data_IF_082428685374
#
_entry.id   IF_082428685374
#
_cell.length_a   1.000
_cell.length_b   1.000
_cell.length_c   1.000
_cell.angle_alpha   90.00
_cell.angle_beta   90.00
_cell.angle_gamma   90.00
#
_symmetry.space_group_name_H-M   'P 1'
#
loop_
_entity.id
_entity.type
_entity.pdbx_description
1 polymer ?
#
# COMPACT_ATOMS: atom_id res chain seq x y z
N UNK A 1 27.10 9.98 19.50
CA UNK A 1 26.02 11.11 18.78
C UNK A 1 24.46 10.26 19.17
N UNK A 2 23.74 11.05 20.17
CA UNK A 2 22.41 10.43 21.11
C UNK A 2 21.68 10.60 19.98
N UNK A 3 21.46 10.22 18.76
CA UNK A 3 20.20 10.49 17.72
C UNK A 3 18.97 10.06 18.13
N UNK A 4 17.89 11.20 18.70
CA UNK A 4 16.84 11.03 18.71
C UNK A 4 15.79 10.04 19.56
N UNK A 5 15.62 10.80 21.09
CA UNK A 5 14.50 9.98 21.83
C UNK A 5 13.03 10.84 20.90
N UNK A 6 13.03 10.95 19.94
CA UNK A 6 11.20 10.95 19.73
C UNK A 6 10.81 10.07 20.12
N UNK A 7 9.49 10.96 21.53
CA UNK A 7 8.27 9.74 21.46
C UNK A 7 7.27 9.48 20.44
N UNK A 8 7.51 8.26 19.99
CA UNK A 8 6.62 7.55 19.05
C UNK A 8 5.40 6.98 20.25
N UNK A 9 4.61 7.83 20.26
CA UNK A 9 3.62 7.68 20.95
C UNK A 9 2.85 6.27 20.40
N UNK A 10 2.37 5.65 20.84
CA UNK A 10 2.48 3.91 20.27
C UNK A 10 0.46 4.69 19.21
N UNK A 11 0.34 4.44 18.12
CA UNK A 11 -1.09 4.10 17.52
C UNK A 11 -2.20 4.08 18.45
N UNK A 12 -2.52 2.65 19.24
CA UNK A 12 -2.93 2.79 19.86
C UNK A 12 -3.14 3.55 21.10
N UNK A 13 -2.18 3.69 21.58
CA UNK A 13 -2.84 4.59 22.68
C UNK A 13 -2.98 6.09 22.14
N UNK A 14 -2.93 6.65 20.43
CA UNK A 14 -3.02 8.28 20.24
C UNK A 14 -4.97 7.68 19.94
N UNK A 15 -4.89 6.43 19.43
CA UNK A 15 -6.70 5.94 18.75
C UNK A 15 -7.87 6.40 19.99
N UNK A 16 -6.79 5.33 21.45
CA UNK A 16 -7.73 5.71 22.92
C UNK A 16 -7.68 7.35 22.78
N UNK A 17 -7.03 8.25 22.93
CA UNK A 17 -6.88 9.50 22.91
C UNK A 17 -8.25 10.06 22.66
N UNK A 18 -8.13 10.45 20.82
CA UNK A 18 -9.06 10.38 20.15
C UNK A 18 -10.78 9.87 20.60
N UNK A 19 -10.72 8.77 20.98
CA UNK A 19 -12.01 8.17 21.18
C UNK A 19 -12.36 8.54 22.53
N UNK A 20 -11.36 9.10 23.41
CA UNK A 20 -11.58 10.08 24.88
C UNK A 20 -12.27 11.46 24.82
N UNK A 21 -11.66 12.39 23.90
CA UNK A 21 -11.90 12.91 23.25
C UNK A 21 -13.51 13.76 22.91
N UNK A 22 -13.34 12.61 22.38
CA UNK A 22 -14.39 12.13 21.17
C UNK A 22 -16.03 12.59 22.39
N UNK A 23 -15.85 11.65 23.59
CA UNK A 23 -17.17 11.41 24.28
C UNK A 23 -16.66 12.75 24.99
N UNK A 24 -16.16 13.42 25.81
CA UNK A 24 -15.88 14.25 26.21
C UNK A 24 -16.61 15.58 25.61
N UNK A 25 -16.03 15.49 24.36
CA UNK A 25 -16.73 16.58 23.31
C UNK A 25 -18.16 17.11 23.16
N UNK A 26 -19.24 15.36 23.17
CA UNK A 26 -19.92 14.99 23.01
C UNK A 26 -20.47 15.10 24.23
N UNK A 27 -20.17 15.09 25.91
CA UNK A 27 -20.56 15.01 27.00
C UNK A 27 -20.84 16.95 27.24
N UNK A 28 -19.68 17.66 26.80
CA UNK A 28 -20.09 19.05 27.08
C UNK A 28 -20.88 19.78 25.38
N UNK A 29 -20.81 19.22 24.44
CA UNK A 29 -21.49 20.28 23.21
C UNK A 29 -22.97 19.41 22.80
N UNK A 30 -23.01 18.05 22.85
CA UNK A 30 -24.14 16.91 22.77
C UNK A 30 -23.68 17.00 21.54
N UNK A 31 -24.38 17.31 20.13
CA UNK A 31 -24.23 16.98 18.99
C UNK A 31 -23.46 17.92 18.16
N UNK A 32 -23.43 18.95 18.55
CA UNK A 32 -22.27 19.91 17.71
C UNK A 32 -20.87 18.84 17.20
N UNK A 33 -20.50 17.96 18.07
CA UNK A 33 -19.13 17.82 18.04
C UNK A 33 -19.41 15.99 17.32
N UNK A 34 -21.16 15.38 17.03
CA UNK A 34 -20.83 14.30 16.40
C UNK A 34 -19.88 14.21 15.28
N UNK A 35 -19.69 14.82 14.80
CA UNK A 35 -18.56 15.05 13.23
C UNK A 35 -17.03 14.94 13.66
N UNK A 36 -16.96 14.87 15.05
CA UNK A 36 -15.53 14.89 15.53
C UNK A 36 -14.71 13.13 15.13
N UNK A 37 -13.63 12.75 15.17
CA UNK A 37 -12.96 11.80 14.35
C UNK A 37 -12.94 10.50 15.73
N UNK A 38 -13.74 9.29 15.40
CA UNK A 38 -13.77 8.53 16.63
C UNK A 38 -12.84 7.32 16.40
N UNK A 39 -12.11 7.26 15.42
CA UNK A 39 -10.80 6.56 15.10
C UNK A 39 -9.78 7.52 14.79
N UNK A 40 -8.65 6.87 14.81
CA UNK A 40 -7.14 7.16 14.07
C UNK A 40 -7.50 7.88 12.72
N UNK A 41 -8.08 6.51 11.91
CA UNK A 41 -8.11 6.50 10.43
C UNK A 41 -8.89 8.10 9.97
N UNK A 42 -9.87 8.59 10.49
CA UNK A 42 -10.73 9.78 10.32
C UNK A 42 -10.24 10.28 11.00
N UNK A 43 -9.32 10.61 11.69
CA UNK A 43 -8.93 11.90 12.07
C UNK A 43 -7.76 12.04 11.27
N UNK A 44 -6.74 11.28 11.03
CA UNK A 44 -5.77 11.17 9.81
C UNK A 44 -6.26 11.65 8.78
N UNK A 45 -8.06 11.59 8.01
CA UNK A 45 -7.97 11.79 6.74
C UNK A 45 -9.03 13.37 6.66
N UNK A 46 -9.27 13.74 8.51
CA UNK A 46 -9.54 15.03 8.56
C UNK A 46 -8.51 15.72 8.69
N UNK A 47 -7.44 15.49 8.83
CA UNK A 47 -6.33 16.72 9.46
C UNK A 47 -5.26 16.55 7.51
N UNK A 48 -5.93 15.51 6.52
CA UNK A 48 -5.05 15.62 5.66
C UNK A 48 -3.81 14.69 5.54
N UNK A 49 -3.64 13.93 6.95
CA UNK A 49 -2.97 12.69 7.25
C UNK A 49 -3.00 11.81 6.50
N UNK A 50 -3.33 11.62 5.19
CA UNK A 50 -3.58 10.45 4.53
C UNK A 50 -2.23 9.71 4.80
N UNK A 51 -2.22 8.47 5.13
CA UNK A 51 -1.25 7.14 4.20
C UNK A 51 -1.12 7.65 3.11
N UNK A 52 0.18 7.86 2.37
CA UNK A 52 0.46 8.07 1.41
C UNK A 52 1.29 7.11 0.77
N UNK A 53 0.40 5.89 0.39
CA UNK A 53 0.15 4.56 0.19
C UNK A 53 -0.46 5.02 -1.42
N UNK A 54 0.72 4.62 -1.97
CA UNK A 54 -0.28 4.14 -4.32
C UNK A 54 -0.43 2.47 -3.87
N UNK A 55 -1.60 2.38 -4.44
CA UNK A 55 -2.26 1.23 -4.26
C UNK A 55 -2.62 0.43 -5.65
N UNK A 56 -1.76 -0.36 -5.90
CA UNK A 56 -1.57 -1.00 -7.05
C UNK A 56 -2.50 -2.17 -7.21
N UNK A 57 -2.79 -2.86 -8.58
CA UNK A 57 -3.51 -4.10 -8.88
C UNK A 57 -2.67 -4.77 -9.39
N UNK A 58 -2.95 -6.44 -8.61
CA UNK A 58 -1.64 -7.37 -8.54
C UNK A 58 -1.94 -8.55 -9.40
N UNK A 59 -1.47 -8.75 -10.22
CA UNK A 59 -1.92 -10.39 -10.92
C UNK A 59 -1.14 -11.28 -9.88
N UNK A 60 -2.34 -12.24 -9.61
CA UNK A 60 -2.37 -13.49 -8.98
C UNK A 60 -1.64 -14.25 -9.39
N UNK A 61 -1.19 -14.14 -10.82
CA UNK A 61 -0.44 -15.75 -11.46
C UNK A 61 1.04 -15.12 -11.39
N UNK A 62 1.19 -13.86 -11.37
CA UNK A 62 2.70 -13.59 -11.92
C UNK A 62 3.43 -12.36 -11.75
N UNK A 63 2.54 -11.67 -10.07
CA UNK A 63 2.59 -10.75 -9.36
C UNK A 63 3.17 -9.16 -9.60
N UNK A 64 2.74 -9.17 -11.44
CA UNK A 64 3.00 -7.76 -11.90
C UNK A 64 1.74 -6.80 -10.94
N UNK A 65 2.51 -5.70 -10.86
CA UNK A 65 1.86 -4.40 -10.68
C UNK A 65 1.47 -3.89 -11.46
N UNK A 66 0.52 -2.84 -11.26
CA UNK A 66 -0.67 -2.60 -12.53
C UNK A 66 -1.28 -1.41 -11.81
N UNK A 67 -1.21 -0.31 -11.96
CA UNK A 67 -2.35 0.93 -11.80
C UNK A 67 -3.46 0.91 -11.32
N UNK A 68 -3.84 0.90 -10.37
CA UNK A 68 -5.27 0.56 -9.99
C UNK A 68 -6.54 1.44 -10.50
N UNK A 69 -6.04 3.02 -11.24
CA UNK A 69 -6.93 3.33 -11.54
C UNK A 69 -7.24 2.95 -13.23
N UNK A 70 -6.08 2.54 -13.44
CA UNK A 70 -6.00 1.77 -15.26
C UNK A 70 -6.70 -0.07 -15.14
N UNK A 71 -6.59 -0.13 -13.91
CA UNK A 71 -7.66 -1.88 -14.65
C UNK A 71 -9.22 -1.63 -13.83
N UNK A 72 -9.22 -0.61 -12.78
CA UNK A 72 -10.64 -0.36 -12.34
C UNK A 72 -11.48 0.65 -13.57
N UNK A 73 -11.03 1.29 -14.21
CA UNK A 73 -11.69 1.90 -15.60
C UNK A 73 -11.06 1.49 -16.86
N UNK A 74 -10.50 0.48 -16.83
CA UNK A 74 -10.34 -0.69 -18.27
C UNK A 74 -11.40 -0.46 -19.04
N UNK A 75 -11.21 -0.40 -20.57
CA UNK A 75 -12.63 -0.26 -21.13
C UNK A 75 -11.87 -0.86 -22.80
N UNK A 76 -13.07 -1.69 -23.08
CA UNK A 76 -12.53 -2.49 -24.64
C UNK A 76 -14.02 -2.12 -25.31
N UNK A 77 -13.93 -1.66 -26.68
CA UNK A 77 -14.64 -1.15 -27.55
C UNK A 77 -15.97 0.17 -26.93
N UNK A 78 -15.42 0.69 -25.70
CA UNK A 78 -16.33 1.84 -24.97
C UNK A 78 -16.92 1.40 -23.99
N UNK A 79 -17.08 -0.11 -23.72
CA UNK A 79 -17.77 -0.96 -22.68
C UNK A 79 -16.75 -1.20 -21.21
N UNK A 80 -16.83 -0.85 -19.83
CA UNK A 80 -16.03 -1.24 -19.22
C UNK A 80 -16.14 -2.96 -19.41
N UNK A 81 -14.46 -3.20 -18.98
CA UNK A 81 -14.58 -4.79 -19.20
C UNK A 81 -13.31 -5.35 -18.18
N UNK A 82 -13.08 -6.48 -18.25
CA UNK A 82 -12.14 -7.18 -16.78
C UNK A 82 -10.63 -7.17 -17.92
N UNK A 83 -9.94 -6.31 -17.57
CA UNK A 83 -8.41 -6.56 -17.70
C UNK A 83 -7.33 -7.72 -17.59
N UNK A 84 -7.05 -7.97 -18.91
CA UNK A 84 -6.14 -8.61 -18.47
C UNK A 84 -4.62 -8.79 -18.47
N UNK A 85 -4.17 -9.46 -17.79
CA UNK A 85 -2.44 -9.52 -17.52
C UNK A 85 -1.99 -9.41 -18.61
N UNK A 86 -1.15 -8.31 -19.36
CA UNK A 86 -0.15 -8.34 -20.36
C UNK A 86 1.42 -8.89 -20.23
N UNK A 87 1.40 -8.84 -18.95
CA UNK A 87 3.02 -9.30 -18.53
C UNK A 87 3.43 -10.78 -19.21
N UNK A 88 4.43 -10.37 -20.00
CA UNK A 88 5.53 -11.68 -20.65
C UNK A 88 6.74 -12.10 -19.30
N UNK A 89 6.58 -13.16 -18.52
CA UNK A 89 7.95 -13.69 -18.05
C UNK A 89 9.19 -14.02 -19.00
N UNK A 90 10.42 -13.23 -18.58
CA UNK A 90 11.64 -13.61 -19.48
C UNK A 90 11.64 -13.35 -21.10
N UNK A 91 10.93 -11.96 -21.24
CA UNK A 91 11.22 -11.58 -22.58
C UNK A 91 12.34 -12.06 -23.62
N UNK A 92 13.42 -12.08 -23.27
CA UNK A 92 14.64 -12.31 -23.86
C UNK A 92 14.54 -13.55 -24.25
N UNK A 93 14.16 -14.79 -23.50
CA UNK A 93 14.16 -16.06 -23.69
C UNK A 93 13.30 -16.31 -25.28
N UNK A 94 14.08 -17.29 -26.08
CA UNK A 94 13.37 -17.50 -27.54
C UNK A 94 12.23 -18.20 -27.33
N UNK A 95 12.22 -19.18 -26.28
CA UNK A 95 11.40 -20.51 -26.21
C UNK A 95 10.03 -19.86 -25.26
N UNK A 96 10.47 -18.40 -24.34
CA UNK A 96 9.39 -18.11 -23.58
C UNK A 96 8.36 -16.68 -24.05
N UNK A 97 9.28 -15.77 -25.01
CA UNK A 97 9.16 -14.60 -25.16
C UNK A 97 7.29 -14.69 -25.88
N UNK A 98 6.44 -15.64 -26.10
CA UNK A 98 5.21 -15.58 -26.95
C UNK A 98 4.00 -15.77 -25.42
N UNK A 99 4.33 -16.12 -23.94
CA UNK A 99 3.43 -16.52 -23.35
C UNK A 99 3.05 -15.60 -22.13
N UNK A 100 2.11 -14.64 -23.04
CA UNK A 100 1.41 -13.74 -22.03
C UNK A 100 0.84 -14.27 -20.99
N UNK A 101 0.54 -14.20 -19.96
CA UNK A 101 0.01 -14.57 -18.20
C UNK A 101 -1.40 -14.30 -18.54
N UNK A 102 -2.13 -13.29 -19.48
CA UNK A 102 -3.79 -13.36 -19.53
C UNK A 102 -4.46 -13.85 -18.39
N UNK A 103 -4.04 -13.73 -16.90
CA UNK A 103 -4.79 -13.52 -16.19
C UNK A 103 -6.13 -12.27 -15.85
N UNK A 104 -7.22 -12.93 -15.44
CA UNK A 104 -8.01 -11.59 -15.14
C UNK A 104 -6.94 -10.48 -14.32
N UNK A 105 -6.79 -9.75 -14.10
CA UNK A 105 -6.89 -8.79 -13.23
C UNK A 105 -7.82 -8.27 -11.72
N UNK A 106 -9.24 -8.49 -12.23
CA UNK A 106 -10.44 -7.61 -12.00
C UNK A 106 -11.28 -8.49 -11.98
N UNK A 107 -12.54 -8.81 -10.73
CA UNK A 107 -13.26 -9.28 -10.87
C UNK A 107 -15.11 -8.07 -11.27
N UNK A 108 -15.36 -8.33 -11.84
CA UNK A 108 -16.83 -7.79 -12.57
C UNK A 108 -18.06 -8.05 -11.45
N UNK A 109 -18.44 -7.15 -10.78
CA UNK A 109 -19.69 -7.37 -10.21
C UNK A 109 -20.69 -6.26 -10.75
N UNK A 110 -22.34 -6.47 -10.89
CA UNK A 110 -23.15 -6.10 -10.45
C UNK A 110 -23.86 -5.67 -9.32
N UNK A 111 -24.12 -4.49 -9.38
CA UNK A 111 -24.77 -3.63 -8.04
C UNK A 111 -26.05 -3.46 -8.54
N UNK A 112 -26.61 -3.05 -7.28
CA UNK A 112 -28.13 -2.51 -7.50
C UNK A 112 -28.29 -1.72 -8.87
N UNK A 113 -29.35 -2.04 -9.35
CA UNK A 113 -29.42 -1.33 -10.48
C UNK A 113 -28.91 -1.31 -12.05
N UNK A 114 -28.24 -2.21 -12.04
CA UNK A 114 -27.96 -2.81 -13.10
C UNK A 114 -26.44 -2.27 -13.25
N UNK A 115 -25.58 -1.59 -12.33
CA UNK A 115 -24.76 -0.67 -12.88
C UNK A 115 -23.22 -1.79 -12.41
N UNK A 116 -22.50 -2.32 -13.87
CA UNK A 116 -21.23 -3.11 -13.36
C UNK A 116 -19.91 -1.99 -12.36
N UNK A 117 -19.54 -2.69 -11.78
CA UNK A 117 -18.75 -2.21 -10.86
C UNK A 117 -17.41 -3.54 -11.80
N UNK A 118 -16.25 -2.79 -11.40
CA UNK A 118 -14.97 -3.37 -11.74
C UNK A 118 -13.62 -3.44 -10.71
N UNK A 119 -13.21 -4.12 -9.63
CA UNK A 119 -12.79 -3.87 -9.01
C UNK A 119 -11.45 -4.66 -8.93
N UNK A 120 -10.13 -4.63 -8.74
CA UNK A 120 -9.10 -5.40 -8.90
C UNK A 120 -9.19 -6.61 -7.53
N UNK A 121 -8.85 -7.66 -8.18
CA UNK A 121 -8.67 -8.65 -7.30
C UNK A 121 -8.09 -8.87 -6.21
N UNK A 122 -6.54 -8.20 -6.25
CA UNK A 122 -5.72 -8.06 -5.24
C UNK A 122 -5.45 -6.80 -5.01
N UNK A 123 -4.91 -6.00 -4.08
CA UNK A 123 -4.52 -4.81 -4.20
C UNK A 123 -2.81 -4.84 -3.10
N UNK A 124 -1.92 -4.35 -3.72
CA UNK A 124 -0.94 -4.48 -3.20
C UNK A 124 -0.51 -2.96 -2.58
N UNK A 125 -1.07 -2.47 -1.32
CA UNK A 125 -0.28 -1.14 -1.09
C UNK A 125 1.76 -1.04 -1.26
N UNK A 126 1.91 0.46 -1.53
CA UNK A 126 2.93 0.59 -1.52
C UNK A 126 3.27 2.14 -1.47
N UNK A 127 4.49 1.87 -0.27
CA UNK A 127 4.79 2.86 0.80
C UNK A 127 5.34 3.91 -0.60
N UNK A 128 5.29 5.18 -0.52
CA UNK A 128 6.08 6.27 -1.35
C UNK A 128 7.74 5.86 -0.78
N UNK A 129 8.72 6.01 -1.90
CA UNK A 129 10.19 5.68 -0.89
C UNK A 129 10.59 6.98 -0.03
N UNK A 130 9.84 7.86 -0.35
CA UNK A 130 10.37 8.83 1.02
C UNK A 130 10.21 8.11 2.48
N UNK A 131 8.42 7.86 2.33
CA UNK A 131 8.33 6.75 3.47
C UNK A 131 8.98 6.00 3.81
N UNK A 132 9.54 5.19 2.87
CA UNK A 132 10.11 3.74 3.38
C UNK A 132 11.88 4.42 3.99
N UNK A 133 12.22 5.01 3.23
CA UNK A 133 13.69 5.31 3.70
C UNK A 133 13.48 6.29 5.12
N UNK A 134 12.26 7.12 5.62
CA UNK A 134 12.06 7.59 6.86
C UNK A 134 12.18 6.40 7.89
N UNK A 135 10.96 5.17 7.50
CA UNK A 135 10.73 3.96 8.33
C UNK A 135 12.00 3.41 8.37
N UNK A 136 12.92 2.92 7.50
CA UNK A 136 14.11 2.49 7.87
C UNK A 136 15.46 3.02 8.54
N UNK A 137 15.14 4.84 8.31
CA UNK A 137 15.99 5.50 8.79
C UNK A 137 15.45 5.63 10.76
N UNK A 138 14.45 5.41 11.01
CA UNK A 138 13.69 5.04 12.44
C UNK A 138 14.39 3.78 13.16
N UNK A 139 14.55 3.28 12.21
CA UNK A 139 14.92 1.57 12.62
C UNK A 139 16.18 1.69 13.87
N UNK A 140 16.47 1.15 15.03
CA UNK A 140 17.46 0.77 15.69
C UNK A 140 18.56 -0.07 14.58
N UNK A 141 19.32 0.60 14.80
CA UNK A 141 20.59 -0.37 14.07
C UNK A 141 20.55 0.45 12.45
N UNK A 142 20.23 1.43 12.03
CA UNK A 142 20.23 1.96 10.51
C UNK A 142 21.32 1.71 9.83
N UNK A 143 21.90 2.49 10.92
CA UNK A 143 23.55 2.59 10.35
C UNK A 143 24.60 1.74 10.26
N UNK A 144 24.22 0.45 11.08
CA UNK A 144 24.98 -0.90 10.19
C UNK A 144 24.26 -1.38 9.79
N UNK A 145 22.81 -1.20 8.98
CA UNK A 145 22.18 -2.19 8.15
C UNK A 145 22.68 -1.11 7.03
N UNK A 146 23.34 -0.04 6.37
CA UNK A 146 23.93 0.73 5.77
C UNK A 146 25.12 0.18 5.19
N UNK A 147 26.01 -0.23 6.97
CA UNK A 147 27.23 -0.76 5.85
C UNK A 147 26.83 -2.54 5.90
N UNK A 148 26.03 -3.07 6.56
CA UNK A 148 25.88 -4.71 6.13
C UNK A 148 26.17 -5.23 4.94
N UNK A 149 26.40 -4.94 3.34
CA UNK A 149 26.78 -5.18 2.73
C UNK A 149 28.05 -5.27 2.70
N UNK A 150 28.90 -4.71 3.31
CA UNK A 150 30.57 -4.85 3.18
C UNK A 150 31.12 -5.61 4.80
N UNK A 151 30.59 -6.15 5.43
CA UNK A 151 30.58 -7.42 6.39
C UNK A 151 29.71 -8.73 5.52
N UNK A 152 29.08 -8.38 4.92
CA UNK A 152 28.19 -9.82 4.46
C UNK A 152 29.31 -11.02 4.15
N UNK A 153 29.41 -12.17 3.90
CA UNK A 153 29.64 -13.31 3.94
C UNK A 153 29.39 -13.48 2.59
N UNK A 154 30.41 -13.83 1.39
CA UNK A 154 29.63 -13.36 -0.21
C UNK A 154 28.85 -14.79 0.06
N UNK A 155 27.99 -15.42 -0.35
CA UNK A 155 27.11 -16.38 -1.13
C UNK A 155 27.44 -16.41 -2.70
N UNK A 156 28.00 -16.96 -2.96
CA UNK A 156 28.36 -16.52 -4.62
C UNK A 156 27.44 -16.71 -5.78
N UNK A 157 26.41 -16.86 -5.19
CA UNK A 157 24.63 -17.32 -6.40
C UNK A 157 23.41 -16.29 -5.39
N UNK A 158 24.11 -15.56 -4.73
CA UNK A 158 22.64 -14.84 -3.86
C UNK A 158 23.21 -13.29 -4.07
N UNK A 159 21.94 -12.57 -4.70
CA UNK A 159 21.91 -11.25 -4.90
C UNK A 159 21.07 -10.53 -3.87
N UNK A 160 21.29 -9.77 -2.37
CA UNK A 160 21.01 -9.45 -1.47
C UNK A 160 20.74 -7.51 -1.40
N UNK A 161 19.77 -7.16 -1.29
CA UNK A 161 19.75 -5.72 -0.90
C UNK A 161 19.84 -5.09 0.43
N UNK A 162 19.59 -3.91 0.48
CA UNK A 162 19.19 -3.61 1.86
C UNK A 162 17.74 -3.64 2.77
N UNK A 163 17.02 -4.33 1.78
CA UNK A 163 15.69 -5.06 2.45
C UNK A 163 15.94 -6.33 2.93
N UNK A 164 16.61 -7.23 2.54
CA UNK A 164 16.67 -8.16 3.03
C UNK A 164 17.36 -8.42 4.06
N UNK A 165 17.70 -7.18 4.78
CA UNK A 165 18.61 -7.32 6.30
C UNK A 165 17.64 -7.25 7.32
#
# INVERSE_FOLDING_TARGET
MNFRKRFNIPETATEALIQFIKLLLIEIGSSDFEEFPGSLYLARNALGLKEQYHDFATCLKCHKLYNKKDVEEFKQNGNLTVMKCSHVKFPNSTSRRLKQCQTPLSAQSELLHGHISIRAEKIFPFAGIRSQLASMYYWPGFEKNLRYWSERKQFDDILTDIYDS
#
